data_IF_044486662167
#
_entry.id   IF_044486662167
#
_cell.length_a   1.000
_cell.length_b   1.000
_cell.length_c   1.000
_cell.angle_alpha   90.00
_cell.angle_beta   90.00
_cell.angle_gamma   90.00
#
_symmetry.space_group_name_H-M   'P 1'
#
loop_
_entity.id
_entity.type
_entity.pdbx_description
1 polymer ?
#
# COMPACT_ATOMS: atom_id res chain seq x y z
N UNK A 1 -59.04 19.71 37.24
CA UNK A 1 -57.44 19.57 37.28
C UNK A 1 -57.32 18.41 35.99
N UNK A 2 -56.64 18.93 34.90
CA UNK A 2 -56.87 18.47 33.83
C UNK A 2 -55.34 18.64 33.29
N UNK A 3 -54.51 18.01 33.30
CA UNK A 3 -52.68 17.55 33.08
C UNK A 3 -52.58 18.09 31.21
N UNK A 4 -52.32 18.80 30.78
CA UNK A 4 -51.78 19.14 29.33
C UNK A 4 -50.28 18.52 29.03
N UNK A 5 -50.32 17.43 28.52
CA UNK A 5 -49.37 16.40 27.86
C UNK A 5 -48.71 16.92 26.67
N UNK A 6 -47.49 17.88 26.55
CA UNK A 6 -47.01 18.37 25.87
C UNK A 6 -46.65 17.56 24.91
N UNK A 7 -46.82 16.45 23.63
CA UNK A 7 -45.89 16.28 22.97
C UNK A 7 -45.11 16.68 21.75
N UNK A 8 -43.78 16.72 22.67
CA UNK A 8 -42.65 16.99 21.75
C UNK A 8 -42.49 16.15 20.70
N UNK A 9 -42.72 17.04 19.07
CA UNK A 9 -42.17 16.08 18.08
C UNK A 9 -40.93 16.07 17.81
N UNK A 10 -40.02 14.95 18.37
CA UNK A 10 -38.41 14.65 17.96
C UNK A 10 -38.31 14.54 16.65
N UNK A 11 -38.27 15.28 15.69
CA UNK A 11 -37.08 14.46 14.36
C UNK A 11 -36.05 14.18 14.77
N UNK A 12 -35.80 13.01 15.09
CA UNK A 12 -34.33 12.06 14.77
C UNK A 12 -34.21 11.91 13.59
N UNK A 13 -33.62 12.75 12.88
CA UNK A 13 -32.96 12.02 11.74
C UNK A 13 -31.31 11.11 11.95
N UNK A 14 -31.90 10.19 12.20
CA UNK A 14 -31.17 9.08 12.10
C UNK A 14 -30.62 9.24 10.71
N UNK A 15 -29.17 9.43 10.42
CA UNK A 15 -28.49 9.51 9.24
C UNK A 15 -28.00 8.12 9.54
N UNK A 16 -28.38 7.11 8.84
CA UNK A 16 -28.08 6.01 8.55
C UNK A 16 -26.73 6.34 7.90
N UNK A 17 -25.50 5.63 9.11
CA UNK A 17 -24.72 5.53 8.23
C UNK A 17 -24.01 4.48 7.81
N UNK A 18 -23.84 4.65 6.31
CA UNK A 18 -23.72 3.90 5.32
C UNK A 18 -22.67 2.59 6.09
N UNK A 19 -22.99 1.59 6.27
CA UNK A 19 -22.25 0.50 6.72
C UNK A 19 -21.50 -0.31 5.42
N UNK A 20 -20.80 1.06 4.60
CA UNK A 20 -19.93 0.72 3.67
C UNK A 20 -18.25 0.70 4.27
N UNK A 21 -17.94 0.06 4.42
CA UNK A 21 -16.28 0.81 4.95
C UNK A 21 -15.72 1.57 4.19
N UNK A 22 -15.19 2.97 5.31
CA UNK A 22 -14.69 3.99 5.07
C UNK A 22 -13.75 3.71 4.24
N UNK A 23 -13.97 4.36 2.89
CA UNK A 23 -13.30 4.20 1.31
C UNK A 23 -13.02 6.01 0.79
N UNK A 24 -11.55 6.16 1.05
CA UNK A 24 -10.61 7.28 0.03
C UNK A 24 -10.60 6.48 -1.48
N UNK A 25 -10.46 7.66 -2.03
CA UNK A 25 -9.79 7.52 -3.42
C UNK A 25 -9.00 8.66 -4.22
N UNK A 26 -7.94 8.40 -4.91
CA UNK A 26 -6.81 9.80 -5.27
C UNK A 26 -6.80 9.15 -6.74
N UNK A 27 -6.87 10.12 -7.64
CA UNK A 27 -7.43 9.65 -9.10
C UNK A 27 -6.56 10.88 -10.04
N UNK A 28 -5.86 10.14 -11.23
CA UNK A 28 -5.30 11.05 -12.07
C UNK A 28 -5.99 10.71 -13.70
N UNK A 29 -4.75 11.28 -14.51
CA UNK A 29 -5.80 10.45 -15.76
C UNK A 29 -5.67 9.03 -16.33
N UNK A 30 -4.45 8.41 -15.53
CA UNK A 30 -4.63 7.07 -16.21
C UNK A 30 -4.46 6.27 -15.09
N UNK A 31 -4.16 6.65 -13.40
CA UNK A 31 -4.38 5.83 -12.59
C UNK A 31 -5.61 5.87 -11.27
N UNK A 32 -6.29 5.39 -10.80
CA UNK A 32 -7.21 5.23 -9.67
C UNK A 32 -6.71 4.61 -8.78
N UNK A 33 -6.38 5.24 -7.44
CA UNK A 33 -5.82 4.74 -6.20
C UNK A 33 -6.86 4.34 -5.20
N UNK A 34 -7.03 3.43 -4.57
CA UNK A 34 -8.36 3.21 -3.95
C UNK A 34 -7.96 2.47 -2.42
N UNK A 35 -8.24 3.46 -1.67
CA UNK A 35 -8.23 2.83 0.24
C UNK A 35 -9.16 2.94 0.95
N UNK A 36 -9.17 1.42 1.30
CA UNK A 36 -10.54 1.33 1.97
C UNK A 36 -9.76 0.65 3.54
N UNK A 37 -10.81 1.30 4.93
CA UNK A 37 -10.39 1.08 6.22
C UNK A 37 -9.98 -0.26 6.70
N UNK A 38 -10.10 -1.28 5.86
CA UNK A 38 -9.79 -2.57 5.71
C UNK A 38 -7.95 -2.68 6.04
N UNK A 39 -8.03 -1.73 5.32
CA UNK A 39 -6.01 -1.56 4.99
C UNK A 39 -5.93 -2.48 3.96
N UNK A 40 -6.99 -2.60 2.84
CA UNK A 40 -6.73 -2.97 1.31
C UNK A 40 -6.36 -1.25 0.64
N UNK A 41 -5.49 -1.77 -0.44
CA UNK A 41 -5.32 -0.70 -1.35
C UNK A 41 -5.22 -1.43 -2.71
N UNK A 42 -6.07 -0.63 -3.63
CA UNK A 42 -6.03 -0.91 -5.08
C UNK A 42 -6.12 0.30 -6.19
N UNK A 43 -4.72 -0.48 -6.89
CA UNK A 43 -4.12 0.64 -7.84
C UNK A 43 -5.27 0.10 -8.83
N UNK A 44 -5.61 1.11 -9.73
CA UNK A 44 -6.25 0.66 -11.12
C UNK A 44 -5.33 1.57 -12.34
N UNK A 45 -5.02 0.98 -13.09
CA UNK A 45 -4.02 1.35 -14.81
C UNK A 45 -5.64 1.65 -15.38
N UNK A 46 -5.88 2.66 -15.90
CA UNK A 46 -7.49 2.85 -16.91
C UNK A 46 -6.93 2.75 -18.46
N UNK A 47 -5.33 2.81 -18.06
CA UNK A 47 -4.85 2.60 -19.80
C UNK A 47 -4.96 1.02 -19.94
N UNK A 48 -4.09 0.08 -19.57
CA UNK A 48 -4.44 -1.46 -19.24
C UNK A 48 -5.63 -1.72 -19.20
N UNK A 49 -6.47 -0.90 -18.47
CA UNK A 49 -7.91 -2.19 -17.93
C UNK A 49 -7.19 -3.10 -16.92
N UNK A 50 -6.27 -2.81 -15.83
CA UNK A 50 -5.87 -3.34 -14.84
C UNK A 50 -6.03 -3.28 -13.15
N UNK A 51 -6.35 -3.69 -12.88
CA UNK A 51 -6.15 -3.46 -11.37
C UNK A 51 -5.40 -4.04 -10.18
N UNK A 52 -4.55 -3.73 -9.32
CA UNK A 52 -3.46 -4.47 -8.83
C UNK A 52 -4.12 -4.43 -7.28
N UNK A 53 -4.92 -5.46 -6.67
CA UNK A 53 -5.58 -5.42 -4.65
C UNK A 53 -4.68 -5.81 -4.35
N UNK A 54 -4.33 -5.20 -3.44
CA UNK A 54 -3.32 -5.64 -2.44
C UNK A 54 -3.74 -6.93 -1.19
N UNK A 55 -3.42 -7.38 -0.66
CA UNK A 55 -4.29 -8.21 0.77
C UNK A 55 -3.94 -7.18 2.09
N UNK A 56 -4.77 -7.21 3.05
CA UNK A 56 -4.74 -6.30 4.24
C UNK A 56 -4.06 -7.16 5.12
N UNK A 57 -3.08 -5.87 5.59
CA UNK A 57 -2.20 -6.58 6.60
C UNK A 57 -2.62 -6.27 7.84
N UNK A 58 -2.77 -4.62 7.88
CA UNK A 58 -3.44 -3.88 9.40
C UNK A 58 -4.46 -3.39 8.63
N UNK A 59 -5.98 -2.89 9.61
CA UNK A 59 -6.90 -2.12 9.04
C UNK A 59 -6.30 -0.91 9.31
N UNK A 60 -6.49 0.24 8.54
CA UNK A 60 -6.21 1.92 8.59
C UNK A 60 -7.10 2.29 9.36
N UNK A 61 -6.32 2.93 10.39
CA UNK A 61 -7.12 4.03 11.29
C UNK A 61 -7.33 5.31 10.76
N UNK A 62 -7.55 6.16 11.25
CA UNK A 62 -7.97 7.95 11.00
C UNK A 62 -7.41 8.44 9.39
N UNK A 63 -8.37 7.32 8.40
CA UNK A 63 -8.08 7.43 6.81
C UNK A 63 -9.18 9.00 6.55
N UNK A 64 -8.54 9.75 5.92
CA UNK A 64 -8.86 11.16 5.50
C UNK A 64 -8.12 12.03 4.00
N UNK A 65 -8.73 12.75 4.19
CA UNK A 65 -8.40 13.83 2.63
C UNK A 65 -7.54 14.80 3.11
N UNK A 66 -6.61 14.74 2.91
CA UNK A 66 -6.23 16.42 3.44
C UNK A 66 -6.52 17.20 2.64
N UNK A 67 -6.17 18.71 2.60
CA UNK A 67 -7.05 19.84 1.84
C UNK A 67 -5.91 20.03 0.75
N UNK A 68 -4.70 19.48 0.47
CA UNK A 68 -3.94 19.77 -0.62
C UNK A 68 -4.48 18.30 -1.58
N UNK A 69 -5.89 17.43 -1.15
CA UNK A 69 -6.21 16.53 -2.10
C UNK A 69 -4.98 14.76 -1.86
N UNK A 70 -4.35 15.29 -0.59
CA UNK A 70 -3.60 13.95 -0.18
C UNK A 70 -4.33 13.06 0.47
N UNK A 71 -4.25 11.74 0.64
CA UNK A 71 -4.73 10.89 1.43
C UNK A 71 -3.58 10.47 2.74
N UNK A 72 -4.01 10.60 3.46
CA UNK A 72 -3.48 10.25 5.36
C UNK A 72 -4.39 9.57 5.99
N UNK A 73 -3.36 8.20 6.46
CA UNK A 73 -3.86 7.15 7.58
C UNK A 73 -2.91 7.18 8.20
N UNK A 74 -3.50 6.40 9.23
CA UNK A 74 -2.29 5.36 10.47
C UNK A 74 -2.27 4.19 10.34
N UNK A 75 -1.61 3.42 10.27
CA UNK A 75 -1.30 2.13 10.54
C UNK A 75 0.30 1.30 11.15
N UNK A 76 0.21 0.63 11.51
CA UNK A 76 1.64 -0.77 11.83
C UNK A 76 2.39 -0.99 10.92
N UNK A 77 3.87 -0.13 11.08
CA UNK A 77 4.62 -0.41 9.85
C UNK A 77 5.32 -2.18 10.82
N UNK A 78 5.64 -2.63 10.33
CA UNK A 78 6.10 -4.40 10.80
C UNK A 78 7.74 -4.21 10.71
N UNK A 79 8.51 -4.67 11.65
CA UNK A 79 9.55 -4.97 11.42
C UNK A 79 10.15 -6.38 11.07
N UNK A 80 11.41 -7.23 10.69
CA UNK A 80 11.05 -8.41 10.91
C UNK A 80 11.69 -9.21 11.98
N UNK A 81 11.64 -8.60 13.13
CA UNK A 81 11.77 -9.11 13.56
C UNK A 81 10.22 -9.85 14.81
N UNK A 82 9.29 -9.46 13.83
CA UNK A 82 7.64 -9.16 13.99
C UNK A 82 7.47 -8.11 15.04
N UNK A 83 8.30 -7.18 15.49
CA UNK A 83 8.14 -5.87 16.22
C UNK A 83 6.79 -5.29 15.29
N UNK A 84 6.18 -4.58 15.52
CA UNK A 84 5.68 -3.22 15.15
C UNK A 84 5.47 -1.71 15.63
N UNK A 85 5.32 -0.87 14.79
CA UNK A 85 5.52 0.55 15.27
C UNK A 85 4.43 1.31 14.46
N UNK A 86 3.75 2.08 15.04
CA UNK A 86 2.63 3.32 14.54
C UNK A 86 3.65 3.90 13.48
N UNK A 87 3.08 4.25 12.17
CA UNK A 87 3.21 4.85 11.29
C UNK A 87 2.36 5.90 10.28
N UNK A 88 2.74 6.79 10.50
CA UNK A 88 1.48 8.07 9.54
C UNK A 88 1.76 8.17 8.16
N UNK A 89 0.87 7.26 6.98
CA UNK A 89 1.04 6.93 5.56
C UNK A 89 0.19 8.15 5.25
N UNK A 90 0.98 8.93 4.23
CA UNK A 90 0.33 10.00 2.84
C UNK A 90 0.71 9.40 1.63
N UNK A 91 -0.52 9.68 0.76
CA UNK A 91 -0.46 8.55 -0.49
C UNK A 91 -1.13 10.06 -1.34
N UNK A 92 -0.52 10.00 -2.29
CA UNK A 92 -1.15 11.39 -3.21
C UNK A 92 -0.33 10.88 -4.80
N UNK A 93 -0.92 11.74 -6.04
CA UNK A 93 -0.52 11.20 -7.23
C UNK A 93 0.15 12.27 -7.67
N UNK A 94 1.89 12.43 -8.64
CA UNK A 94 2.48 12.61 -8.62
C UNK A 94 2.19 12.64 -10.47
N UNK A 95 0.88 13.68 -11.06
CA UNK A 95 0.71 13.22 -12.07
C UNK A 95 0.03 11.70 -12.50
N UNK A 96 0.76 10.86 -13.05
CA UNK A 96 0.20 9.59 -13.24
C UNK A 96 1.40 8.49 -12.61
N UNK A 97 1.94 9.38 -11.82
CA UNK A 97 2.66 8.27 -10.57
C UNK A 97 2.10 8.11 -9.43
N UNK A 98 1.69 7.50 -8.34
CA UNK A 98 1.87 7.12 -6.91
C UNK A 98 3.03 7.36 -5.93
N UNK A 99 2.86 8.08 -5.47
CA UNK A 99 3.82 8.14 -4.01
C UNK A 99 2.90 8.05 -2.35
N UNK A 100 3.85 7.27 -1.88
CA UNK A 100 3.61 6.95 -0.89
C UNK A 100 4.87 7.07 0.04
N UNK A 101 4.81 8.20 1.18
CA UNK A 101 5.42 8.65 2.16
C UNK A 101 5.09 8.14 3.83
N UNK A 102 6.01 7.06 4.20
CA UNK A 102 5.85 7.01 5.70
C UNK A 102 6.75 7.57 6.83
N UNK A 103 5.95 7.87 7.82
CA UNK A 103 6.63 9.01 8.77
C UNK A 103 6.31 8.36 10.06
N UNK A 104 7.22 8.97 11.33
CA UNK A 104 7.12 8.38 12.72
C UNK A 104 6.78 9.83 13.49
N UNK A 105 6.26 9.77 14.56
CA UNK A 105 6.41 11.01 15.39
C UNK A 105 7.39 11.64 16.27
N UNK A 106 8.64 10.24 16.19
CA UNK A 106 9.28 10.36 16.72
C UNK A 106 10.77 9.98 16.09
N UNK A 107 11.78 10.88 15.10
CA UNK A 107 12.35 11.02 14.03
C UNK A 107 13.73 10.05 14.70
N UNK A 108 13.82 10.32 16.51
CA UNK A 108 15.02 9.74 16.43
C UNK A 108 14.54 8.33 17.16
N UNK A 109 13.62 7.44 16.69
CA UNK A 109 13.19 5.93 16.44
C UNK A 109 14.31 5.18 15.58
N UNK A 110 15.13 4.56 16.19
CA UNK A 110 15.98 3.59 15.22
C UNK A 110 15.35 2.40 14.75
N UNK A 111 14.85 2.47 13.43
CA UNK A 111 14.22 1.19 12.83
C UNK A 111 14.82 0.47 11.85
N UNK A 112 14.57 -1.18 12.54
CA UNK A 112 15.28 -2.08 11.52
C UNK A 112 14.50 -2.04 10.10
N UNK A 113 15.14 -3.28 9.37
CA UNK A 113 13.93 -3.34 8.09
C UNK A 113 12.85 -3.53 8.18
N UNK A 114 11.40 -2.72 7.83
CA UNK A 114 10.42 -2.62 7.83
C UNK A 114 9.57 -2.78 6.79
N UNK A 115 8.18 -2.71 6.57
CA UNK A 115 7.48 -2.75 5.41
C UNK A 115 6.16 -1.66 6.04
N UNK A 116 5.27 -0.91 5.55
CA UNK A 116 4.35 -0.22 5.91
C UNK A 116 2.80 -0.08 5.00
N UNK A 117 3.50 -0.57 3.95
CA UNK A 117 2.34 -1.02 2.52
C UNK A 117 1.95 -2.49 2.61
N UNK A 118 1.14 -2.49 2.45
CA UNK A 118 0.45 -4.35 1.83
C UNK A 118 1.04 -4.54 0.45
N UNK A 119 1.84 -5.58 0.10
CA UNK A 119 2.00 -6.12 -1.18
C UNK A 119 0.74 -6.03 -2.34
N UNK A 120 1.64 -5.48 -3.30
CA UNK A 120 0.28 -5.49 -4.42
C UNK A 120 0.62 -6.98 -5.50
N UNK A 121 0.38 -7.81 -5.52
CA UNK A 121 0.21 -9.32 -5.66
C UNK A 121 0.23 -9.52 -7.31
N UNK A 122 1.22 -9.99 -7.86
CA UNK A 122 1.23 -10.13 -9.56
C UNK A 122 -0.65 -10.68 -10.07
N UNK A 123 -0.90 -10.21 -10.89
CA UNK A 123 -2.19 -10.72 -11.67
C UNK A 123 -2.12 -12.15 -12.61
N UNK A 124 -0.69 -12.04 -13.11
CA UNK A 124 -0.50 -12.81 -13.54
C UNK A 124 0.36 -14.01 -13.21
N UNK A 125 0.26 -15.39 -13.12
CA UNK A 125 1.09 -16.42 -13.01
C UNK A 125 2.36 -16.86 -13.79
N UNK A 126 2.36 -15.65 -14.81
CA UNK A 126 3.83 -15.95 -15.53
C UNK A 126 4.59 -14.54 -14.99
N UNK A 127 3.91 -13.76 -14.45
CA UNK A 127 4.84 -12.78 -13.66
C UNK A 127 6.15 -12.88 -13.85
N UNK A 128 7.61 -11.99 -13.57
CA UNK A 128 8.33 -12.14 -13.35
C UNK A 128 8.86 -11.13 -12.30
N UNK A 129 9.42 -11.01 -11.14
CA UNK A 129 9.82 -10.25 -10.44
C UNK A 129 10.89 -9.63 -10.97
N UNK A 130 11.37 -8.41 -11.20
CA UNK A 130 12.73 -7.44 -11.85
C UNK A 130 13.20 -7.36 -10.61
N UNK A 131 14.74 -7.62 -10.57
CA UNK A 131 15.70 -7.43 -9.35
C UNK A 131 16.29 -6.53 -10.37
N UNK A 132 17.34 -5.26 -9.70
CA UNK A 132 18.47 -4.83 -10.46
C UNK A 132 19.55 -5.45 -9.84
N UNK A 133 19.59 -6.85 -9.85
CA UNK A 133 20.61 -7.66 -9.48
C UNK A 133 21.88 -7.10 -9.67
N UNK A 134 23.45 -6.97 -8.82
CA UNK A 134 24.42 -6.36 -9.40
C UNK A 134 25.08 -6.96 -10.77
N UNK A 135 24.79 -5.68 -11.44
CA UNK A 135 25.50 -5.70 -12.48
C UNK A 135 24.53 -5.48 -14.32
N UNK A 136 23.80 -6.82 -14.13
CA UNK A 136 22.75 -7.34 -15.31
C UNK A 136 21.52 -7.07 -15.15
N UNK A 137 20.83 -6.87 -13.78
CA UNK A 137 19.75 -7.64 -13.02
C UNK A 137 19.42 -8.89 -13.92
N UNK A 138 18.16 -9.18 -13.27
CA UNK A 138 17.33 -10.83 -13.16
C UNK A 138 16.15 -10.41 -13.26
N UNK A 139 15.19 -11.55 -13.55
CA UNK A 139 13.91 -11.66 -13.75
C UNK A 139 13.93 -13.14 -13.49
N UNK A 140 12.88 -13.15 -12.18
CA UNK A 140 12.83 -13.78 -11.84
C UNK A 140 11.19 -14.53 -11.36
N UNK A 141 10.82 -15.68 -12.20
CA UNK A 141 9.07 -16.17 -12.46
C UNK A 141 8.66 -15.97 -10.70
N UNK A 142 7.60 -15.31 -10.64
CA UNK A 142 6.67 -15.04 -9.38
C UNK A 142 6.28 -16.68 -8.63
N UNK A 143 6.07 -17.42 -9.28
CA UNK A 143 5.96 -18.62 -8.91
C UNK A 143 7.68 -19.28 -8.70
N UNK A 144 8.42 -19.26 -8.78
CA UNK A 144 10.07 -19.49 -8.23
C UNK A 144 10.16 -20.15 -7.43
N UNK A 145 10.60 -20.86 -6.80
CA UNK A 145 10.97 -21.48 -5.35
C UNK A 145 12.71 -20.87 -5.04
N UNK A 146 13.51 -20.65 -5.92
CA UNK A 146 14.80 -19.99 -5.69
C UNK A 146 15.44 -18.84 -5.07
N UNK A 147 14.27 -18.18 -4.83
CA UNK A 147 14.41 -16.96 -3.94
C UNK A 147 13.21 -16.51 -2.90
N UNK A 148 12.86 -17.45 -2.71
CA UNK A 148 12.47 -17.78 -1.29
C UNK A 148 12.87 -17.58 -0.19
N UNK A 149 12.64 -16.17 0.41
CA UNK A 149 13.26 -16.05 1.71
C UNK A 149 14.17 -15.46 1.42
N UNK A 150 14.75 -14.89 -0.07
CA UNK A 150 16.07 -14.06 0.25
C UNK A 150 15.47 -12.87 0.11
N UNK A 151 16.46 -11.81 1.14
CA UNK A 151 16.24 -10.30 0.87
C UNK A 151 17.50 -9.45 0.01
N UNK A 152 17.44 -8.56 -0.61
CA UNK A 152 17.90 -7.81 -1.10
C UNK A 152 18.25 -6.03 -0.91
N UNK A 153 19.14 -5.66 -0.71
CA UNK A 153 19.30 -4.55 -0.12
C UNK A 153 19.84 -3.56 -1.04
N UNK A 154 19.64 -2.21 -1.08
CA UNK A 154 20.22 -1.22 -1.77
C UNK A 154 22.08 -0.85 -1.58
N UNK A 155 22.45 -1.28 -0.01
CA UNK A 155 23.63 -0.98 0.11
C UNK A 155 24.49 -2.38 -0.31
N UNK A 156 23.97 -3.26 -0.96
CA UNK A 156 24.51 -4.73 -1.06
C UNK A 156 24.03 -5.02 -2.62
N UNK A 157 22.73 -6.15 -2.83
CA UNK A 157 22.72 -7.05 -3.99
C UNK A 157 21.71 -5.95 -4.73
N UNK A 158 21.10 -4.76 -4.40
CA UNK A 158 20.36 -4.00 -5.43
C UNK A 158 21.34 -3.01 -6.31
N UNK A 159 21.48 -2.90 -7.49
CA UNK A 159 22.64 -1.75 -8.29
C UNK A 159 21.75 -0.40 -8.05
N UNK A 160 20.35 -0.78 -8.38
CA UNK A 160 19.34 0.29 -8.02
C UNK A 160 18.18 0.56 -7.50
N UNK A 161 17.88 1.56 -7.18
CA UNK A 161 16.48 1.76 -5.77
C UNK A 161 15.58 1.75 -6.58
N UNK A 162 15.36 0.15 -7.01
CA UNK A 162 13.89 -0.13 -7.39
C UNK A 162 13.66 -1.31 -7.87
N UNK A 163 12.62 -1.83 -7.87
CA UNK A 163 12.16 -3.62 -7.70
C UNK A 163 10.66 -3.38 -8.83
N UNK A 164 10.81 -4.24 -9.71
CA UNK A 164 9.63 -4.35 -10.58
C UNK A 164 8.68 -5.89 -10.43
N UNK A 165 7.63 -5.32 -11.13
CA UNK A 165 6.56 -6.69 -11.49
C UNK A 165 5.85 -7.10 -13.05
N UNK A 166 6.29 -7.48 -13.51
CA UNK A 166 5.94 -7.11 -15.33
C UNK A 166 5.46 -8.90 -15.47
N UNK A 167 4.53 -8.80 -16.17
CA UNK A 167 4.04 -10.71 -17.35
C UNK A 167 4.44 -10.09 -18.74
N UNK A 168 5.51 -8.80 -18.80
CA UNK A 168 6.05 -8.34 -20.40
C UNK A 168 4.90 -7.60 -21.29
N UNK A 169 3.41 -7.69 -20.80
CA UNK A 169 3.01 -6.64 -21.48
C UNK A 169 2.20 -5.58 -20.02
N UNK A 170 1.97 -5.78 -18.89
CA UNK A 170 1.84 -5.19 -18.00
C UNK A 170 2.59 -5.28 -16.80
N UNK A 171 2.98 -4.27 -15.76
CA UNK A 171 3.81 -3.68 -14.71
C UNK A 171 3.43 -2.84 -13.69
N UNK A 172 4.58 -2.66 -12.54
CA UNK A 172 4.38 -1.84 -11.96
C UNK A 172 5.87 -2.03 -11.08
N UNK A 173 6.74 -0.72 -11.09
CA UNK A 173 7.73 -0.59 -9.78
C UNK A 173 7.42 0.17 -9.04
N UNK A 174 8.29 0.10 -8.10
CA UNK A 174 8.69 0.53 -6.95
C UNK A 174 10.14 1.24 -6.79
N UNK A 175 9.90 2.42 -6.19
CA UNK A 175 11.27 3.45 -6.11
C UNK A 175 11.28 3.75 -5.24
N UNK A 176 12.77 3.35 -4.29
CA UNK A 176 12.57 4.30 -3.46
C UNK A 176 13.56 5.76 -4.11
N UNK A 177 12.37 6.81 -3.17
CA UNK A 177 13.13 8.06 -3.92
C UNK A 177 14.06 8.56 -2.96
N UNK A 178 14.97 9.30 -3.50
CA UNK A 178 15.73 10.29 -2.76
C UNK A 178 16.97 10.09 -1.54
N UNK A 179 16.18 10.43 -0.34
CA UNK A 179 16.61 10.10 0.76
C UNK A 179 16.81 8.89 0.85
N UNK A 180 15.88 7.99 0.80
CA UNK A 180 15.77 6.77 0.99
C UNK A 180 16.46 5.80 0.00
N UNK A 181 16.94 6.09 -0.86
CA UNK A 181 17.38 5.42 -1.90
C UNK A 181 18.30 4.52 -1.72
N UNK A 182 18.89 4.86 -0.98
CA UNK A 182 20.16 3.90 -0.20
C UNK A 182 19.56 3.01 0.82
N UNK A 183 18.41 3.11 1.60
CA UNK A 183 18.01 2.28 2.44
C UNK A 183 16.74 1.06 2.02
N UNK A 184 16.72 1.24 0.50
CA UNK A 184 15.91 0.18 0.04
C UNK A 184 16.19 -1.48 0.51
N UNK A 185 14.96 -1.90 1.04
CA UNK A 185 14.68 -3.90 0.83
C UNK A 185 14.04 -4.60 0.53
N UNK A 186 14.55 -5.24 -0.41
CA UNK A 186 13.77 -6.48 -1.18
C UNK A 186 13.24 -7.71 -0.31
N UNK A 187 12.40 -7.88 0.14
CA UNK A 187 12.03 -9.42 0.55
C UNK A 187 11.49 -10.17 -0.68
N UNK A 188 11.51 -11.37 -0.82
CA UNK A 188 11.37 -12.45 -1.53
C UNK A 188 10.06 -13.67 -0.77
N UNK A 189 9.10 -13.21 -0.33
CA UNK A 189 8.56 -13.77 0.36
C UNK A 189 7.16 -14.61 -0.03
N UNK A 190 6.69 -15.93 -0.03
CA UNK A 190 5.24 -16.13 -0.56
C UNK A 190 4.18 -15.40 -0.19
N UNK A 191 3.52 -14.96 -0.99
CA UNK A 191 2.10 -14.18 -0.96
C UNK A 191 1.34 -14.66 -1.23
N UNK A 192 0.01 -15.43 -0.39
CA UNK A 192 -0.99 -15.95 -0.45
C UNK A 192 -2.04 -14.94 -1.60
N UNK A 193 -2.56 -16.01 -2.95
CA UNK A 193 -3.29 -15.15 -3.90
C UNK A 193 -4.62 -15.75 -3.82
N UNK A 194 -5.66 -15.25 -4.40
CA UNK A 194 -6.78 -15.99 -4.59
C UNK A 194 -7.20 -17.14 -5.25
N UNK A 195 -5.75 -17.87 -6.51
CA UNK A 195 -5.22 -18.25 -6.95
C UNK A 195 -4.49 -19.29 -6.38
N UNK A 196 -4.06 -19.38 -5.33
CA UNK A 196 -2.98 -20.42 -4.25
C UNK A 196 -1.79 -19.72 -3.78
N UNK A 197 -1.40 -20.47 -3.13
CA UNK A 197 0.51 -20.15 -2.59
C UNK A 197 1.64 -19.93 -3.89
#
# INVERSE_FOLDING_TARGET
>A
MLTLVNVIWQWALICALPTGGQQLSIESTRLRVVLDISGTITVTDKTANVNWRSLSIAPFSNLQKLPDGKVSFQTEARQRSGKTFPVIVTMWLEDDELVAEASVSDPKIQVGTFSFLPPLPPISPKSELLIPFYGNGIAVPVDGKEFRGRSFTAYGSLDMPWVGVTDGEVGYLLLWDGRSADDGNLFVDPVKTEQGE
#
